data_IF_914053363739
#
_entry.id   IF_914053363739
#
_cell.length_a   1.000
_cell.length_b   1.000
_cell.length_c   1.000
_cell.angle_alpha   90.00
_cell.angle_beta   90.00
_cell.angle_gamma   90.00
#
_symmetry.space_group_name_H-M   'P 1'
#
loop_
_entity.id
_entity.type
_entity.pdbx_description
1 polymer ?
#
# COMPACT_ATOMS: atom_id res chain seq x y z
N UNK A 1 12.56 15.78 -5.36
CA UNK A 1 12.68 15.80 -3.88
C UNK A 1 12.17 14.58 -3.34
N UNK A 2 13.39 14.07 -2.40
CA UNK A 2 13.28 12.90 -1.68
C UNK A 2 13.27 12.82 0.10
N UNK A 3 12.74 12.44 0.40
CA UNK A 3 13.17 11.95 1.74
C UNK A 3 13.10 10.39 2.75
N UNK A 4 14.28 10.42 3.66
CA UNK A 4 13.67 8.72 3.95
C UNK A 4 13.54 9.20 5.87
N UNK A 5 12.51 9.06 5.84
CA UNK A 5 12.11 8.60 7.31
C UNK A 5 12.00 7.57 8.33
N UNK A 6 11.43 7.24 9.38
CA UNK A 6 12.18 6.17 10.38
C UNK A 6 13.48 6.62 11.41
N UNK A 7 13.61 5.02 11.93
CA UNK A 7 12.54 3.51 11.72
C UNK A 7 10.90 3.58 12.03
N UNK A 8 10.43 3.08 11.56
CA UNK A 8 9.10 2.64 12.00
C UNK A 8 9.46 1.54 11.92
N UNK A 9 8.96 0.67 13.17
CA UNK A 9 8.85 -0.62 13.67
C UNK A 9 10.19 -1.60 13.00
N UNK A 10 10.97 -1.28 12.62
CA UNK A 10 12.60 -1.69 12.22
C UNK A 10 12.23 -1.36 10.90
N UNK A 11 11.07 -0.66 10.29
CA UNK A 11 11.75 -0.10 8.49
C UNK A 11 11.80 1.57 8.55
N UNK A 12 12.08 1.23 7.09
CA UNK A 12 12.54 3.06 7.21
C UNK A 12 11.76 3.15 5.80
N UNK A 13 11.03 4.45 5.61
CA UNK A 13 10.21 4.87 4.43
C UNK A 13 11.44 5.76 3.84
N UNK A 14 11.10 4.88 2.48
CA UNK A 14 11.91 6.57 1.62
C UNK A 14 10.60 7.19 0.41
N UNK A 15 10.06 8.47 0.68
CA UNK A 15 9.30 9.05 0.08
C UNK A 15 9.71 10.12 -1.19
N UNK A 16 9.47 10.19 -1.73
CA UNK A 16 9.91 11.26 -3.23
C UNK A 16 8.11 11.54 -3.69
N UNK A 17 8.06 12.84 -4.16
CA UNK A 17 7.25 13.35 -4.82
C UNK A 17 7.85 13.74 -6.21
N UNK A 18 6.78 13.71 -7.13
CA UNK A 18 6.98 13.66 -8.79
C UNK A 18 5.76 14.56 -9.07
N UNK A 19 5.95 15.66 -10.20
CA UNK A 19 5.61 16.28 -10.63
C UNK A 19 4.74 15.51 -11.45
N UNK A 20 3.52 15.82 -12.02
CA UNK A 20 2.41 15.09 -13.11
C UNK A 20 1.69 16.08 -13.49
N UNK A 21 1.63 16.91 -14.55
CA UNK A 21 0.84 17.84 -15.50
C UNK A 21 0.94 19.36 -14.36
N UNK A 22 1.41 19.48 -13.82
CA UNK A 22 1.41 20.94 -12.15
C UNK A 22 0.45 20.52 -10.92
N UNK A 23 0.42 19.53 -10.86
CA UNK A 23 -0.10 18.42 -9.67
C UNK A 23 1.40 17.25 -9.25
N UNK A 24 1.54 16.89 -7.80
CA UNK A 24 2.27 16.46 -7.54
C UNK A 24 1.75 15.10 -7.60
N UNK A 25 2.77 13.41 -7.55
CA UNK A 25 2.61 12.35 -7.04
C UNK A 25 3.49 11.75 -6.30
N UNK A 26 3.13 11.30 -5.19
CA UNK A 26 3.85 11.11 -4.32
C UNK A 26 4.47 9.70 -4.13
N UNK A 27 5.56 8.73 -3.90
CA UNK A 27 5.40 7.79 -3.76
C UNK A 27 6.84 7.51 -2.91
N UNK A 28 6.31 6.30 -2.57
CA UNK A 28 6.83 5.95 -0.92
C UNK A 28 7.74 3.83 -1.18
N UNK A 29 8.75 3.97 -0.52
CA UNK A 29 9.00 2.72 -0.23
C UNK A 29 9.66 2.08 0.84
N UNK A 30 9.19 0.90 1.64
CA UNK A 30 9.40 0.58 2.24
C UNK A 30 10.97 -0.31 2.52
N UNK A 31 11.92 -0.13 3.27
CA UNK A 31 12.83 -0.86 3.32
C UNK A 31 13.11 -1.31 5.21
N UNK A 32 13.68 -2.29 5.30
CA UNK A 32 14.48 -3.14 6.39
C UNK A 32 15.72 -2.40 7.10
N UNK A 33 16.44 -2.17 5.74
CA UNK A 33 17.90 -1.09 6.00
C UNK A 33 17.46 0.25 5.39
N UNK A 34 18.10 1.38 6.42
CA UNK A 34 18.00 2.85 5.76
C UNK A 34 18.77 2.89 4.46
N UNK A 35 17.38 3.63 3.83
CA UNK A 35 18.50 3.88 1.95
C UNK A 35 18.86 5.14 2.25
N UNK A 36 20.38 4.97 1.47
CA UNK A 36 20.53 6.63 0.77
C UNK A 36 19.91 7.54 0.70
N UNK A 37 18.76 7.44 -0.42
CA UNK A 37 17.93 7.74 -1.27
C UNK A 37 16.37 7.04 -1.67
N UNK A 38 15.44 7.78 -2.10
CA UNK A 38 14.24 7.00 -2.91
C UNK A 38 14.64 5.74 -3.94
N UNK A 39 15.74 6.34 -4.93
CA UNK A 39 15.93 5.50 -5.98
C UNK A 39 16.99 4.38 -5.54
N UNK A 40 18.12 4.59 -4.74
CA UNK A 40 18.31 3.19 -3.77
C UNK A 40 17.81 2.58 -2.84
N UNK A 41 16.86 2.68 -3.12
CA UNK A 41 15.60 1.94 -1.84
C UNK A 41 14.83 0.96 -2.78
N UNK A 42 15.40 0.72 -4.32
CA UNK A 42 14.89 -0.29 -5.49
C UNK A 42 16.08 -1.59 -5.01
N UNK A 43 16.99 -1.05 -4.10
CA UNK A 43 18.65 -1.90 -4.29
C UNK A 43 18.35 -2.94 -3.01
N UNK A 44 17.42 -2.54 -2.50
CA UNK A 44 16.89 -4.05 -1.08
C UNK A 44 16.73 -5.15 -2.32
N UNK A 45 17.03 -6.34 -2.74
CA UNK A 45 16.87 -7.56 -3.60
C UNK A 45 16.04 -8.26 -2.10
N UNK A 46 15.92 -8.18 -0.88
CA UNK A 46 15.44 -8.79 0.02
C UNK A 46 13.85 -9.54 -0.30
N UNK A 47 13.72 -10.52 -1.19
CA UNK A 47 12.32 -10.60 -1.27
C UNK A 47 11.19 -10.60 0.13
N UNK A 48 9.96 -9.94 0.68
CA UNK A 48 9.43 -9.60 1.39
C UNK A 48 9.60 -8.83 2.02
N UNK A 49 10.79 -8.31 2.05
CA UNK A 49 11.06 -6.89 2.65
C UNK A 49 10.89 -5.37 2.22
N UNK A 50 10.82 -5.32 1.28
CA UNK A 50 10.53 -4.09 0.57
C UNK A 50 9.30 -4.31 0.01
N UNK A 51 8.71 -2.92 -0.21
CA UNK A 51 7.47 -2.65 -0.62
C UNK A 51 7.31 -1.32 -1.45
N UNK A 52 6.78 -1.41 -2.79
CA UNK A 52 6.79 0.12 -3.42
C UNK A 52 5.15 -0.05 -3.09
N UNK A 53 4.96 1.64 -2.56
CA UNK A 53 3.79 2.66 -2.87
C UNK A 53 3.75 3.64 -3.49
N UNK A 54 2.46 3.55 -4.26
CA UNK A 54 1.91 4.65 -4.59
C UNK A 54 1.32 5.86 -4.08
N UNK A 55 1.35 7.19 -3.59
CA UNK A 55 0.48 7.91 -3.01
C UNK A 55 -0.80 8.10 -3.95
N UNK A 56 -2.01 8.09 -2.91
CA UNK A 56 -3.49 7.27 -3.71
C UNK A 56 -3.68 8.84 -4.09
N UNK A 57 -3.22 9.81 -4.41
CA UNK A 57 -3.99 10.92 -5.17
C UNK A 57 -2.56 11.76 -5.84
N UNK A 58 -3.31 13.07 -6.39
CA UNK A 58 -2.64 14.41 -6.88
C UNK A 58 -3.04 15.36 -6.17
N UNK A 59 -1.74 15.83 -5.68
CA UNK A 59 -1.60 16.70 -4.61
C UNK A 59 -1.15 18.45 -5.54
N UNK A 60 -1.90 19.45 -4.92
CA UNK A 60 -0.88 21.04 -5.02
C UNK A 60 0.58 21.08 -5.15
N UNK A 61 0.99 20.42 -3.62
CA UNK A 61 2.15 20.31 -3.19
C UNK A 61 3.13 19.54 -3.25
N UNK A 62 4.42 19.30 -3.09
CA UNK A 62 4.83 17.85 -3.31
C UNK A 62 5.56 17.06 -1.64
N UNK A 63 5.09 17.87 -0.50
CA UNK A 63 5.05 18.11 0.71
C UNK A 63 3.59 17.58 1.02
N UNK A 64 2.32 17.62 0.44
CA UNK A 64 1.19 16.80 0.72
C UNK A 64 1.19 15.24 -0.29
N UNK A 65 2.34 15.86 -1.41
CA UNK A 65 1.99 14.12 -1.91
C UNK A 65 3.24 13.48 -1.03
N UNK A 66 4.08 13.75 -0.85
CA UNK A 66 5.12 12.73 0.25
C UNK A 66 4.69 12.49 1.43
N UNK A 67 3.69 13.27 1.79
CA UNK A 67 2.87 12.95 3.03
C UNK A 67 1.86 12.06 3.00
N UNK A 68 1.24 11.87 2.30
CA UNK A 68 0.30 10.64 1.79
C UNK A 68 0.91 9.75 1.35
N UNK A 69 2.45 9.65 0.63
CA UNK A 69 2.61 8.39 0.25
C UNK A 69 3.35 7.86 1.73
N UNK A 70 3.92 8.64 2.29
CA UNK A 70 4.48 8.06 3.73
C UNK A 70 3.69 8.06 4.82
N UNK A 71 1.77 8.19 4.84
CA UNK A 71 1.14 7.54 5.80
C UNK A 71 0.40 6.28 4.97
N UNK A 72 0.20 5.65 3.64
CA UNK A 72 0.09 4.50 3.11
C UNK A 72 1.24 3.46 4.09
N UNK A 73 2.67 4.13 3.40
CA UNK A 73 4.16 3.24 3.99
C UNK A 73 3.91 2.98 5.49
N UNK A 74 3.43 3.54 6.00
CA UNK A 74 3.34 3.51 7.94
C UNK A 74 2.12 2.50 8.15
N UNK A 75 1.14 2.51 7.05
CA UNK A 75 0.02 1.63 7.56
C UNK A 75 0.59 0.51 6.85
N UNK A 76 0.92 0.47 5.59
CA UNK A 76 1.35 -1.02 5.14
C UNK A 76 2.27 -1.28 6.33
N UNK A 77 3.17 -0.64 6.75
CA UNK A 77 4.23 -1.61 7.70
C UNK A 77 3.71 -1.91 9.11
N UNK A 78 2.17 -1.60 10.02
CA UNK A 78 1.59 -1.28 10.87
C UNK A 78 0.50 -2.76 10.03
N UNK A 79 0.40 -2.85 8.94
CA UNK A 79 -0.12 -3.93 8.63
C UNK A 79 0.73 -5.59 8.35
N UNK A 80 1.62 -5.07 8.23
CA UNK A 80 2.94 -6.25 8.28
C UNK A 80 3.03 -6.67 9.41
N UNK A 81 2.83 -6.45 10.38
CA UNK A 81 3.36 -6.76 12.00
C UNK A 81 3.17 -8.41 11.92
N UNK A 82 4.14 -9.04 12.02
CA UNK A 82 3.54 -10.60 12.19
C UNK A 82 3.21 -10.56 13.33
N UNK A 83 1.84 -10.90 13.70
CA UNK A 83 1.10 -11.58 14.08
C UNK A 83 1.66 -12.67 14.40
N UNK A 84 2.52 -13.31 14.94
CA UNK A 84 2.70 -15.00 14.79
C UNK A 84 1.59 -15.78 14.65
N UNK A 85 1.65 -16.87 13.82
CA UNK A 85 0.29 -17.65 13.57
C UNK A 85 -1.10 -17.31 13.41
N UNK A 86 -1.86 -16.49 11.88
CA UNK A 86 -2.90 -17.35 12.09
C UNK A 86 -2.75 -17.35 10.14
N UNK A 87 -3.29 -18.27 9.79
CA UNK A 87 -3.06 -18.26 7.91
C UNK A 87 -4.79 -17.33 7.60
N UNK A 88 -4.25 -15.90 7.05
CA UNK A 88 -5.69 -15.41 6.22
C UNK A 88 -6.59 -16.67 5.35
N UNK A 89 -7.83 -16.85 6.14
CA UNK A 89 -9.06 -16.50 5.53
C UNK A 89 -9.69 -15.73 5.53
N UNK A 90 -10.06 -15.95 3.91
CA UNK A 90 -11.11 -15.36 3.87
C UNK A 90 -11.63 -13.22 4.05
N UNK A 91 -11.81 -12.89 2.88
CA UNK A 91 -12.56 -11.49 2.70
C UNK A 91 -12.67 -10.66 1.31
N UNK A 92 -12.99 -11.34 0.50
CA UNK A 92 -13.58 -10.50 -0.94
C UNK A 92 -13.63 -11.22 -2.11
N UNK A 93 -14.48 -11.87 -2.28
CA UNK A 93 -15.39 -12.54 -3.69
C UNK A 93 -15.86 -11.42 -3.79
N UNK A 94 -15.78 -10.57 -4.58
CA UNK A 94 -17.79 -9.49 -5.32
C UNK A 94 -18.23 -10.19 -5.55
N UNK A 95 -19.67 -10.12 -5.19
CA UNK A 95 -20.77 -10.65 -6.03
C UNK A 95 -21.28 -9.84 -7.15
N UNK A 96 -21.11 -10.01 -8.13
CA UNK A 96 -21.90 -9.50 -9.40
C UNK A 96 -23.41 -9.87 -8.95
N UNK A 97 -24.23 -8.38 -9.37
CA UNK A 97 -25.32 -8.23 -9.61
C UNK A 97 -26.15 -9.56 -10.65
N UNK A 98 -26.32 -10.32 -10.83
CA UNK A 98 -26.43 -11.52 -11.95
C UNK A 98 -27.68 -12.23 -11.69
N UNK A 99 -28.76 -12.26 -12.31
CA UNK A 99 -29.73 -12.99 -12.21
C UNK A 99 -30.31 -14.02 -10.96
N UNK A 100 -31.79 -13.73 -10.84
CA UNK A 100 -32.32 -14.45 -10.53
C UNK A 100 -32.71 -15.89 -11.20
N UNK A 101 -32.77 -17.37 -10.78
CA UNK A 101 -34.08 -18.34 -11.23
C UNK A 101 -35.05 -18.22 -10.32
N UNK A 102 -35.87 -18.18 -10.51
CA UNK A 102 -37.61 -18.41 -10.29
C UNK A 102 -37.71 -19.95 -10.39
N UNK A 103 -37.86 -20.03 -9.19
CA UNK A 103 -37.71 -21.61 -8.19
C UNK A 103 -39.41 -21.82 -8.07
N UNK A 104 -40.44 -22.62 -8.17
CA UNK A 104 -41.36 -22.30 -7.73
C UNK A 104 -41.99 -23.90 -6.26
N UNK A 105 -41.90 -23.70 -5.72
CA UNK A 105 -42.20 -24.55 -4.99
C UNK A 105 -43.56 -25.51 -5.56
N UNK A 106 -43.09 -26.65 -5.77
CA UNK A 106 -43.96 -28.23 -5.25
C UNK A 106 -44.28 -28.19 -3.89
N UNK A 107 -45.56 -27.64 -3.84
CA UNK A 107 -46.34 -28.31 -2.45
C UNK A 107 -46.87 -29.91 -2.87
N UNK A 108 -47.14 -30.58 -2.16
CA UNK A 108 -47.51 -32.10 -1.92
C UNK A 108 -48.93 -32.06 -2.36
N UNK A 109 -49.52 -33.47 -2.67
CA UNK A 109 -50.51 -33.85 -2.22
C UNK A 109 -50.54 -35.42 -2.69
#
# INVERSE_FOLDING_TARGET
MDRVTGPFDGYYVASSANEISGRYLGFAKVCCARPGSFWLATLCEEPDCCAHLCGGGLFDTPEAAMASAELLARSHIRGRVPVGGVPATEGTQQPQPGTAPSVKPARRA
#
